data_IF_393987313046
#
_entry.id   IF_393987313046
#
_cell.length_a   1.000
_cell.length_b   1.000
_cell.length_c   1.000
_cell.angle_alpha   90.00
_cell.angle_beta   90.00
_cell.angle_gamma   90.00
#
_symmetry.space_group_name_H-M   'P 1'
#
loop_
_entity.id
_entity.type
_entity.pdbx_description
1 polymer ?
#
# COMPACT_ATOMS: atom_id res chain seq x y z
N UNK A 1 -7.49 7.64 38.06
CA UNK A 1 -7.74 8.60 37.03
C UNK A 1 -5.96 9.08 36.31
N UNK A 2 -4.61 8.61 36.39
CA UNK A 2 -3.62 9.03 36.76
C UNK A 2 -3.00 9.82 35.28
N UNK A 3 -2.59 10.82 35.36
CA UNK A 3 -2.46 11.56 34.17
C UNK A 3 -1.04 11.28 33.50
N UNK A 4 -0.77 10.80 32.05
CA UNK A 4 0.30 10.75 31.42
C UNK A 4 1.10 11.83 31.29
N UNK A 5 1.74 12.03 32.36
CA UNK A 5 2.67 13.07 32.05
C UNK A 5 3.68 12.70 31.41
N UNK A 6 3.95 13.19 29.83
CA UNK A 6 4.41 13.53 28.98
C UNK A 6 6.04 14.00 29.61
N UNK A 7 7.24 13.66 30.16
CA UNK A 7 8.12 13.92 30.79
C UNK A 7 9.53 13.17 29.11
N UNK A 8 9.79 13.68 28.52
CA UNK A 8 11.55 13.54 27.38
C UNK A 8 10.73 14.14 26.39
N UNK A 9 10.97 15.18 26.83
CA UNK A 9 11.26 16.51 25.88
C UNK A 9 12.96 17.28 25.67
N UNK A 10 13.79 16.04 26.15
CA UNK A 10 15.52 16.62 26.62
C UNK A 10 16.33 15.21 26.53
N UNK A 11 15.97 14.78 25.15
CA UNK A 11 16.97 13.65 25.04
C UNK A 11 16.40 12.97 23.63
N UNK A 12 16.29 13.64 22.70
CA UNK A 12 16.24 13.50 21.31
C UNK A 12 17.58 13.92 21.03
N UNK A 13 18.73 13.23 21.08
CA UNK A 13 20.08 12.79 20.14
C UNK A 13 19.56 12.94 18.70
N UNK A 14 19.73 13.85 18.00
CA UNK A 14 19.46 14.12 16.64
C UNK A 14 19.70 12.63 15.97
N UNK A 15 19.43 11.46 15.85
CA UNK A 15 19.29 10.06 15.38
C UNK A 15 18.70 10.61 14.20
N UNK A 16 19.97 10.36 13.06
CA UNK A 16 19.97 10.43 11.78
C UNK A 16 18.74 9.66 11.25
N UNK A 17 17.78 9.99 10.66
CA UNK A 17 16.77 9.28 10.35
C UNK A 17 16.78 8.40 9.08
N UNK A 18 17.49 7.57 9.40
CA UNK A 18 17.79 6.60 8.03
C UNK A 18 16.47 5.81 7.16
N UNK A 19 15.59 5.69 7.18
CA UNK A 19 14.19 5.69 6.59
C UNK A 19 12.96 6.66 6.69
N UNK A 20 13.59 7.68 6.13
CA UNK A 20 12.33 8.74 5.87
C UNK A 20 11.25 8.80 5.07
N UNK A 21 10.33 8.27 6.43
CA UNK A 21 8.49 8.20 5.68
C UNK A 21 8.02 9.52 4.90
N UNK A 22 7.83 9.63 4.07
CA UNK A 22 6.99 10.87 3.65
C UNK A 22 5.32 10.94 3.99
N UNK A 23 5.08 9.74 3.87
CA UNK A 23 3.21 9.49 4.08
C UNK A 23 2.64 7.88 3.48
N UNK A 24 1.35 7.84 3.94
CA UNK A 24 0.99 6.97 2.85
C UNK A 24 0.98 6.77 1.91
N UNK A 25 1.28 5.63 0.72
CA UNK A 25 0.86 5.90 -0.60
C UNK A 25 -0.34 5.68 -0.46
N UNK A 26 -0.78 4.51 -0.23
CA UNK A 26 -2.01 3.24 -0.32
C UNK A 26 -1.85 2.86 0.98
N UNK A 27 -3.52 2.36 0.72
CA UNK A 27 -3.88 0.73 1.24
C UNK A 27 -4.33 -0.16 0.63
N UNK A 28 -4.12 -1.03 0.72
CA UNK A 28 -4.64 -1.68 -0.59
C UNK A 28 -5.49 -3.33 0.41
N UNK A 29 -6.76 -3.27 0.33
CA UNK A 29 -7.62 -4.45 0.36
C UNK A 29 -7.71 -5.61 -0.24
N UNK A 30 -7.76 -6.82 0.35
CA UNK A 30 -8.07 -7.55 -0.59
C UNK A 30 -9.49 -8.00 0.28
N UNK A 31 -10.44 -7.88 -0.89
CA UNK A 31 -11.86 -8.67 -1.04
C UNK A 31 -12.50 -9.34 -1.32
N UNK A 32 -13.87 -10.47 -0.80
CA UNK A 32 -14.32 -10.91 -1.53
C UNK A 32 -15.20 -10.20 -2.75
N UNK A 33 -15.54 -8.78 -3.15
CA UNK A 33 -16.16 -8.05 -3.96
C UNK A 33 -15.81 -6.85 -3.75
N UNK A 34 -14.42 -6.45 -4.64
CA UNK A 34 -13.86 -4.91 -4.53
C UNK A 34 -14.73 -3.88 -5.32
N UNK A 35 -15.73 -4.47 -6.02
CA UNK A 35 -16.97 -3.33 -6.78
C UNK A 35 -18.15 -3.11 -5.54
N UNK A 36 -18.30 -3.99 -4.93
CA UNK A 36 -19.30 -3.63 -3.62
C UNK A 36 -18.55 -2.73 -2.55
N UNK A 37 -17.31 -3.12 -2.80
CA UNK A 37 -16.74 -2.43 -1.00
C UNK A 37 -16.52 -1.04 -1.96
N UNK A 38 -15.96 -1.05 -3.13
CA UNK A 38 -15.96 0.28 -4.08
C UNK A 38 -16.90 1.29 -3.48
N UNK A 39 -17.91 0.65 -3.67
CA UNK A 39 -19.09 1.58 -3.77
C UNK A 39 -19.84 2.17 -1.85
N UNK A 40 -19.47 1.01 -1.32
CA UNK A 40 -20.00 1.44 0.33
C UNK A 40 -18.69 2.72 0.25
N UNK A 41 -17.35 2.77 0.11
CA UNK A 41 -16.98 4.10 0.49
C UNK A 41 -17.22 4.91 -0.32
N UNK A 42 -17.29 4.85 -1.36
CA UNK A 42 -17.83 6.09 -2.65
C UNK A 42 -19.31 6.70 -2.49
N UNK A 43 -20.14 5.83 -1.71
CA UNK A 43 -21.75 6.52 -0.79
C UNK A 43 -21.57 6.73 0.43
N UNK A 44 -20.81 6.41 1.61
CA UNK A 44 -21.10 6.23 2.50
C UNK A 44 -19.73 7.83 2.91
N UNK A 45 -18.78 7.30 2.59
CA UNK A 45 -17.53 8.57 2.78
C UNK A 45 -17.09 9.23 1.51
N UNK A 46 -17.69 9.53 0.21
CA UNK A 46 -17.34 10.37 -0.36
C UNK A 46 -15.93 10.12 -1.36
N UNK A 47 -15.43 8.71 -1.04
CA UNK A 47 -14.40 8.96 -2.12
C UNK A 47 -14.35 8.80 -3.50
N UNK A 48 -14.09 9.32 -4.03
CA UNK A 48 -13.67 9.21 -5.45
C UNK A 48 -13.41 8.26 -6.58
N UNK A 49 -14.09 7.37 -7.17
CA UNK A 49 -12.69 6.16 -8.23
C UNK A 49 -11.98 7.10 -9.84
N UNK A 50 -10.78 7.02 -8.94
CA UNK A 50 -9.88 7.61 -10.03
C UNK A 50 -8.88 6.95 -11.19
N UNK A 51 -9.19 5.59 -10.57
CA UNK A 51 -8.57 4.01 -11.58
C UNK A 51 -9.17 2.75 -11.04
N UNK A 52 -9.21 2.39 -12.24
CA UNK A 52 -9.47 0.54 -12.66
C UNK A 52 -8.77 -0.17 -13.30
N UNK A 53 -8.60 -1.23 -12.79
CA UNK A 53 -7.50 -2.67 -13.76
C UNK A 53 -9.12 -3.63 -13.37
N UNK A 54 -8.97 -4.64 -14.58
CA UNK A 54 -9.95 -5.42 -15.01
C UNK A 54 -9.80 -5.78 -16.02
N UNK A 55 -10.94 -6.90 -16.43
CA UNK A 55 -11.11 -7.67 -17.61
C UNK A 55 -11.29 -6.48 -18.40
N UNK A 56 -11.96 -5.35 -18.43
CA UNK A 56 -12.00 -4.13 -19.89
C UNK A 56 -10.79 -3.24 -19.96
N UNK A 57 -9.53 -3.69 -19.21
CA UNK A 57 -8.18 -2.72 -18.86
C UNK A 57 -7.50 -4.01 -19.41
N UNK A 58 -7.76 -5.57 -19.75
CA UNK A 58 -7.09 -6.71 -19.85
C UNK A 58 -6.21 -7.63 -18.95
N UNK A 59 -6.76 -6.77 -18.10
CA UNK A 59 -6.35 -8.11 -16.51
C UNK A 59 -7.63 -8.64 -16.24
N UNK A 60 -7.35 -9.96 -15.80
CA UNK A 60 -8.40 -10.99 -16.68
C UNK A 60 -7.97 -11.58 -14.97
N UNK A 61 -7.45 -11.97 -14.23
CA UNK A 61 -7.35 -13.08 -13.21
C UNK A 61 -7.41 -12.24 -12.01
N UNK A 62 -8.09 -10.69 -11.29
CA UNK A 62 -8.31 -9.52 -10.63
C UNK A 62 -8.97 -8.21 -11.62
N UNK A 63 -9.46 -8.12 -10.19
CA UNK A 63 -10.46 -6.47 -10.31
C UNK A 63 -9.63 -5.57 -8.95
N UNK A 64 -9.12 -4.80 -9.64
CA UNK A 64 -9.27 -3.19 -8.66
C UNK A 64 -9.76 -2.00 -8.99
N UNK A 65 -10.35 -1.58 -8.12
CA UNK A 65 -10.62 -0.26 -7.76
C UNK A 65 -9.65 0.54 -6.75
N UNK A 66 -9.51 2.31 -7.75
CA UNK A 66 -8.74 2.83 -6.74
C UNK A 66 -9.28 4.00 -6.65
N UNK A 67 -9.42 4.06 -4.84
CA UNK A 67 -10.24 5.43 -4.48
C UNK A 67 -9.66 6.39 -4.26
N UNK A 68 -9.90 7.61 -4.19
CA UNK A 68 -9.30 8.18 -3.32
C UNK A 68 -10.05 9.70 -2.61
N UNK A 69 -9.70 10.08 -1.57
CA UNK A 69 -10.39 11.18 -0.64
C UNK A 69 -8.75 11.59 -0.32
N UNK A 70 -9.10 13.03 -0.80
CA UNK A 70 -7.45 13.98 -0.32
C UNK A 70 -6.40 13.29 -0.62
N UNK A 71 -6.10 12.87 0.87
CA UNK A 71 -4.18 12.21 0.88
C UNK A 71 -4.87 10.77 0.93
N UNK A 72 -5.77 10.09 1.34
CA UNK A 72 -6.15 8.91 1.19
C UNK A 72 -6.52 8.30 0.20
N UNK A 73 -5.66 6.92 0.01
CA UNK A 73 -5.66 6.38 -1.18
C UNK A 73 -6.14 4.24 -0.90
N UNK A 74 -7.48 4.31 -1.55
CA UNK A 74 -7.45 2.84 -1.50
C UNK A 74 -7.45 2.40 -2.55
N UNK A 75 -7.13 1.15 -2.19
CA UNK A 75 -6.62 -0.06 -3.89
C UNK A 75 -8.05 -1.47 -3.45
N UNK A 76 -8.68 -1.47 -4.05
CA UNK A 76 -9.60 -2.72 -3.21
C UNK A 76 -9.79 -3.38 -4.73
N UNK A 77 -8.93 -4.86 -4.10
CA UNK A 77 -8.80 -5.92 -5.14
C UNK A 77 -9.87 -7.05 -4.73
N UNK A 78 -9.77 -7.55 -6.10
CA UNK A 78 -10.73 -8.94 -5.83
C UNK A 78 -10.46 -9.92 -6.80
N UNK A 79 -10.03 -10.69 -6.33
CA UNK A 79 -9.50 -12.38 -7.32
C UNK A 79 -11.06 -12.43 -8.59
N UNK A 80 -10.67 -12.67 -9.74
CA UNK A 80 -11.53 -13.09 -10.80
C UNK A 80 -11.40 -15.00 -10.66
N UNK A 81 -10.63 -15.90 -10.28
CA UNK A 81 -10.30 -16.54 -10.31
C UNK A 81 -9.71 -16.93 -8.45
N UNK A 82 -10.17 -18.59 -8.63
CA UNK A 82 -10.37 -19.01 -7.34
C UNK A 82 -8.53 -19.54 -6.90
N UNK A 83 -7.78 -19.61 -7.69
CA UNK A 83 -6.29 -19.81 -7.73
C UNK A 83 -5.63 -18.95 -7.22
N UNK A 84 -6.09 -17.49 -7.15
CA UNK A 84 -5.71 -16.67 -7.15
C UNK A 84 -5.41 -16.23 -5.92
N UNK A 85 -3.92 -15.59 -4.79
CA UNK A 85 -3.61 -15.34 -3.69
C UNK A 85 -4.59 -14.39 -3.02
N UNK A 86 -5.52 -13.54 -3.69
CA UNK A 86 -6.86 -12.57 -2.84
C UNK A 86 -7.73 -13.68 -2.40
N UNK A 87 -7.77 -14.67 -3.42
CA UNK A 87 -9.18 -15.43 -2.75
C UNK A 87 -8.64 -16.67 -1.64
N UNK A 88 -7.57 -16.90 -1.49
CA UNK A 88 -6.67 -17.65 -0.48
C UNK A 88 -6.55 -16.52 0.38
N UNK A 89 -6.25 -15.59 0.63
CA UNK A 89 -6.71 -14.42 1.55
C UNK A 89 -7.50 -14.20 2.36
N UNK A 90 -8.84 -13.89 1.51
CA UNK A 90 -10.01 -13.91 1.66
C UNK A 90 -10.93 -14.68 2.28
N UNK A 91 -10.30 -16.25 2.09
CA UNK A 91 -10.81 -17.87 2.71
C UNK A 91 -10.25 -17.69 3.75
N UNK A 92 -9.09 -17.55 3.89
CA UNK A 92 -8.63 -17.57 5.46
C UNK A 92 -8.95 -16.44 6.30
N UNK A 93 -9.07 -15.18 6.39
CA UNK A 93 -9.10 -14.07 6.84
C UNK A 93 -10.00 -13.46 6.23
N UNK A 94 -10.97 -13.10 5.51
CA UNK A 94 -11.69 -12.38 5.15
C UNK A 94 -11.72 -11.44 4.70
N UNK A 95 -12.15 -10.58 4.05
CA UNK A 95 -11.90 -8.96 3.43
C UNK A 95 -11.19 -7.92 4.71
N UNK A 96 -10.11 -7.68 3.92
CA UNK A 96 -8.97 -7.10 5.01
C UNK A 96 -7.82 -6.24 4.44
N UNK A 97 -6.75 -5.59 5.32
CA UNK A 97 -5.90 -4.61 4.55
C UNK A 97 -4.76 -5.77 4.53
N UNK A 98 -4.00 -6.37 2.71
CA UNK A 98 -2.93 -6.84 2.47
C UNK A 98 -2.21 -5.76 2.28
N UNK A 99 -1.87 -4.57 1.82
CA UNK A 99 -0.66 -3.76 2.09
C UNK A 99 -0.98 -2.36 2.40
N UNK A 100 0.11 -1.89 3.51
CA UNK A 100 0.51 -0.47 3.73
C UNK A 100 1.42 -0.30 3.10
N UNK A 101 1.52 0.47 1.77
CA UNK A 101 2.10 1.07 1.23
C UNK A 101 2.09 2.83 1.84
N UNK A 102 3.60 2.91 1.72
CA UNK A 102 4.55 3.85 2.64
C UNK A 102 5.12 4.50 1.52
N UNK A 103 5.08 5.88 1.10
CA UNK A 103 5.43 7.00 0.12
C UNK A 103 7.31 7.08 1.13
N UNK A 104 7.97 6.96 0.14
CA UNK A 104 10.04 7.26 0.72
C UNK A 104 10.22 7.95 -0.78
N UNK A 105 11.47 8.75 -0.13
CA UNK A 105 12.19 9.14 -1.69
C UNK A 105 13.05 8.24 -2.26
N UNK A 106 13.51 7.03 -2.02
CA UNK A 106 14.23 5.89 -2.48
C UNK A 106 13.73 4.78 -2.25
N UNK A 107 12.82 4.15 -2.76
CA UNK A 107 12.79 2.78 -2.53
C UNK A 107 13.78 1.33 -2.81
N UNK A 108 14.86 1.47 -3.30
CA UNK A 108 15.71 0.77 -3.44
C UNK A 108 16.80 1.01 -1.25
N UNK A 109 16.88 1.99 -1.56
CA UNK A 109 17.57 2.69 -0.04
C UNK A 109 16.84 2.14 1.12
N UNK A 110 15.64 2.48 1.25
CA UNK A 110 14.63 1.95 1.93
C UNK A 110 14.79 0.77 2.46
N UNK A 111 14.55 -0.34 1.11
CA UNK A 111 14.92 -1.47 1.09
C UNK A 111 16.01 -1.99 1.83
N UNK A 112 17.02 -1.28 1.38
CA UNK A 112 18.20 -2.01 1.88
C UNK A 112 18.67 -1.87 3.60
N UNK A 113 18.13 -0.54 3.78
CA UNK A 113 18.13 -0.51 5.18
C UNK A 113 17.17 -1.00 6.10
N UNK A 114 15.86 -1.63 5.82
CA UNK A 114 14.88 -2.76 6.53
C UNK A 114 15.66 -4.09 6.43
N UNK A 115 16.18 -4.18 5.25
CA UNK A 115 16.72 -5.99 5.15
C UNK A 115 18.31 -5.49 6.48
N UNK A 116 18.98 -4.59 6.22
CA UNK A 116 20.33 -4.45 7.40
C UNK A 116 19.89 -4.62 9.23
N UNK A 117 18.12 -4.20 9.24
CA UNK A 117 17.31 -4.59 10.18
C UNK A 117 17.19 -5.48 10.47
N UNK A 118 17.45 -6.82 9.69
CA UNK A 118 16.52 -7.87 9.62
C UNK A 118 14.92 -7.73 9.19
N UNK A 119 14.89 -6.68 8.69
CA UNK A 119 13.12 -6.97 7.61
C UNK A 119 13.15 -8.38 6.64
N UNK A 120 12.20 -8.92 6.56
CA UNK A 120 11.92 -10.02 5.61
C UNK A 120 11.40 -9.29 4.40
N UNK A 121 12.60 -9.29 3.29
CA UNK A 121 12.24 -8.85 1.93
C UNK A 121 11.06 -10.07 1.31
N UNK A 122 9.96 -9.38 0.86
CA UNK A 122 9.35 -10.23 -0.29
C UNK A 122 9.04 -9.77 -1.93
N UNK A 123 9.36 -8.53 -1.80
CA UNK A 123 10.04 -8.30 -3.20
C UNK A 123 10.82 -7.13 -3.17
N UNK A 124 11.68 -7.13 -3.99
CA UNK A 124 12.69 -6.49 -4.67
C UNK A 124 12.30 -5.55 -5.18
N UNK A 125 13.49 -4.63 -5.02
CA UNK A 125 13.26 -3.13 -5.70
C UNK A 125 12.68 -2.89 -7.15
N UNK A 126 11.50 -3.24 -7.92
CA UNK A 126 11.41 -2.83 -9.05
C UNK A 126 10.54 -1.95 -9.76
N UNK A 127 11.19 -1.68 -10.90
CA UNK A 127 10.33 -0.38 -11.68
C UNK A 127 9.59 -0.57 -12.32
N UNK A 128 8.75 0.54 -12.47
CA UNK A 128 7.70 0.52 -13.61
C UNK A 128 7.32 1.28 -14.00
N UNK A 129 7.13 1.78 -15.43
CA UNK A 129 7.24 2.98 -15.98
C UNK A 129 6.25 2.50 -17.23
N UNK A 130 5.37 3.91 -17.36
CA UNK A 130 4.38 4.28 -18.66
C UNK A 130 4.86 5.42 -19.10
N UNK A 131 3.73 6.03 -20.14
CA UNK A 131 3.80 7.19 -20.45
C UNK A 131 3.96 8.54 -19.43
N UNK A 132 3.18 8.29 -18.13
CA UNK A 132 3.66 9.62 -17.49
C UNK A 132 4.97 9.61 -16.34
N UNK A 133 5.76 8.24 -16.35
CA UNK A 133 7.04 8.20 -15.87
C UNK A 133 7.29 7.17 -15.45
N UNK A 134 8.16 6.89 -13.84
CA UNK A 134 8.75 5.87 -13.43
C UNK A 134 8.17 5.79 -12.05
N UNK A 135 8.08 4.60 -11.07
CA UNK A 135 7.42 4.17 -9.91
C UNK A 135 8.63 3.24 -9.51
N UNK A 136 9.09 3.46 -8.85
CA UNK A 136 9.99 2.22 -8.00
C UNK A 136 9.14 1.76 -6.44
N UNK A 137 8.90 0.38 -6.76
CA UNK A 137 8.28 -0.27 -5.35
C UNK A 137 9.66 -1.25 -4.73
N UNK A 138 8.95 -1.70 -3.76
CA UNK A 138 9.96 -3.00 -3.00
C UNK A 138 9.02 -3.09 -1.83
N UNK A 139 9.19 -4.21 -0.90
CA UNK A 139 8.45 -4.89 -0.27
C UNK A 139 8.95 -6.04 0.55
N UNK A 140 8.55 -5.32 2.03
CA UNK A 140 8.69 -6.00 3.06
C UNK A 140 7.66 -7.10 4.08
N UNK A 141 7.93 -8.07 4.11
CA UNK A 141 7.16 -8.71 5.36
C UNK A 141 6.55 -7.79 6.47
N UNK A 142 5.45 -7.54 6.88
CA UNK A 142 5.14 -7.15 8.53
C UNK A 142 5.09 -8.16 9.28
N UNK A 143 3.54 -8.31 10.12
CA UNK A 143 2.55 -8.83 11.04
C UNK A 143 2.05 -9.82 10.25
N UNK A 144 1.75 -11.21 10.26
CA UNK A 144 0.64 -12.47 9.77
C UNK A 144 1.21 -12.55 8.57
N UNK A 145 0.38 -11.52 7.60
CA UNK A 145 0.12 -11.86 6.02
C UNK A 145 -0.04 -10.92 5.14
N UNK A 146 0.43 -9.78 5.67
CA UNK A 146 -0.14 -8.59 5.72
C UNK A 146 1.71 -8.02 5.46
N UNK A 147 1.71 -6.74 4.39
CA UNK A 147 3.34 -6.41 3.83
C UNK A 147 3.12 -4.85 3.70
N UNK A 148 4.25 -4.50 4.06
CA UNK A 148 4.90 -3.02 3.62
C UNK A 148 5.41 -3.02 2.32
N UNK A 149 4.68 -2.19 1.48
CA UNK A 149 5.69 -1.68 0.23
C UNK A 149 5.95 -0.06 0.52
N UNK A 150 7.12 0.21 0.14
CA UNK A 150 7.85 1.52 -0.35
C UNK A 150 7.74 1.73 -1.50
N UNK A 151 7.39 2.89 -1.35
CA UNK A 151 6.89 3.51 -2.88
C UNK A 151 7.44 4.64 -3.10
N UNK A 152 8.32 4.78 -4.37
CA UNK A 152 8.49 5.77 -4.87
C UNK A 152 7.86 6.19 -6.03
N UNK A 153 7.77 7.91 -5.84
CA UNK A 153 6.59 8.46 -7.15
C UNK A 153 7.35 9.70 -7.45
N UNK A 154 8.65 9.49 -7.31
CA UNK A 154 9.47 10.76 -8.13
C UNK A 154 9.35 11.62 -9.05
N UNK A 155 9.18 10.80 -10.01
CA UNK A 155 9.74 10.75 -11.44
C UNK A 155 8.09 10.30 -11.97
N UNK A 156 7.21 10.38 -11.15
CA UNK A 156 5.61 9.94 -11.99
C UNK A 156 4.46 10.88 -11.91
N UNK A 157 4.13 11.28 -12.84
CA UNK A 157 2.80 12.22 -12.44
C UNK A 157 1.60 12.05 -13.30
N UNK A 158 1.53 10.34 -13.33
CA UNK A 158 0.12 9.41 -13.18
C UNK A 158 -0.60 9.54 -12.38
N UNK A 159 -2.09 9.05 -12.97
CA UNK A 159 -2.94 9.34 -11.03
C UNK A 159 -2.17 8.02 -10.16
N UNK A 160 -2.27 6.75 -11.00
CA UNK A 160 -1.98 6.07 -10.15
C UNK A 160 -0.83 4.98 -10.60
#
# INVERSE_FOLDING_TARGET
MESFRSSSKDRLVEAEDFLPLLGTDHIEFYCGNAKQSAFYYQYLFGFELVAYAGPETGVRDKASYVLQQNKLRFVLSTALRPDHEISDHVRTHGDGVKVLALQVDDARQALEETRARGGHVVMEAEEFSDEHGAVVVSAIKTYGETIHKFVERKAYQGIF
#
